data_IF_216674569852
#
_entry.id   IF_216674569852
#
_cell.length_a   1.000
_cell.length_b   1.000
_cell.length_c   1.000
_cell.angle_alpha   90.00
_cell.angle_beta   90.00
_cell.angle_gamma   90.00
#
_symmetry.space_group_name_H-M   'P 1'
#
loop_
_entity.id
_entity.type
_entity.pdbx_description
1 polymer ?
#
# COMPACT_ATOMS: atom_id res chain seq x y z
N UNK A 1 18.59 -11.08 9.74
CA UNK A 1 17.71 -9.94 10.61
C UNK A 1 16.54 -8.85 10.09
N UNK A 2 15.55 -8.26 10.63
CA UNK A 2 15.18 -6.60 9.53
C UNK A 2 15.18 -5.58 10.65
N UNK A 3 14.77 -4.85 10.16
CA UNK A 3 15.84 -3.14 10.50
C UNK A 3 14.62 -2.76 11.24
N UNK A 4 14.25 -2.05 11.79
CA UNK A 4 12.30 -1.82 12.26
C UNK A 4 12.26 -0.34 12.46
N UNK A 5 11.72 0.73 11.65
CA UNK A 5 11.56 1.69 11.76
C UNK A 5 10.49 2.31 12.48
N UNK A 6 10.42 2.68 13.97
CA UNK A 6 9.26 3.13 14.12
C UNK A 6 8.01 4.58 13.57
N UNK A 7 7.02 4.25 13.24
CA UNK A 7 6.15 5.76 12.75
C UNK A 7 5.03 5.42 13.65
N UNK A 8 4.26 7.27 13.11
CA UNK A 8 2.97 7.04 13.80
C UNK A 8 1.92 7.90 13.06
N UNK A 9 2.61 8.68 12.17
CA UNK A 9 1.82 9.50 11.58
C UNK A 9 1.93 8.96 10.05
N UNK A 10 1.15 9.60 8.98
CA UNK A 10 1.62 9.09 7.27
C UNK A 10 2.72 9.59 6.95
N UNK A 11 3.03 11.40 7.53
CA UNK A 11 4.18 12.05 7.54
C UNK A 11 5.24 11.09 8.00
N UNK A 12 5.30 10.59 8.84
CA UNK A 12 6.39 9.89 9.42
C UNK A 12 6.93 8.76 8.65
N UNK A 13 5.69 7.77 8.26
CA UNK A 13 5.78 6.82 7.60
C UNK A 13 6.07 6.87 5.96
N UNK A 14 5.99 8.26 4.93
CA UNK A 14 6.80 9.13 3.98
C UNK A 14 7.96 9.17 4.21
N UNK A 15 8.25 9.83 5.34
CA UNK A 15 9.85 10.01 5.72
C UNK A 15 10.18 8.88 5.66
N UNK A 16 10.28 8.02 6.56
CA UNK A 16 10.75 6.70 6.59
C UNK A 16 11.15 5.49 5.50
N UNK A 17 10.02 5.67 4.60
CA UNK A 17 10.32 5.13 3.58
C UNK A 17 11.14 5.64 2.46
N UNK A 18 11.12 7.29 2.45
CA UNK A 18 11.91 7.79 1.14
C UNK A 18 13.51 7.85 1.92
N UNK A 19 13.74 7.98 3.27
CA UNK A 19 15.60 7.55 4.05
C UNK A 19 15.91 6.16 3.63
N UNK A 20 15.05 4.85 3.34
CA UNK A 20 15.76 3.80 3.31
C UNK A 20 15.46 3.52 1.37
N UNK A 21 14.78 4.20 0.79
CA UNK A 21 14.62 4.17 -0.80
C UNK A 21 16.14 3.97 -1.73
N UNK A 22 16.28 2.72 -2.62
CA UNK A 22 17.78 2.80 -2.59
C UNK A 22 17.51 1.82 -4.19
N UNK A 23 18.38 1.91 -4.84
CA UNK A 23 18.54 1.47 -5.97
C UNK A 23 18.09 -0.07 -6.18
N UNK A 24 17.21 -0.37 -7.23
CA UNK A 24 16.87 -2.02 -7.14
C UNK A 24 16.07 -2.42 -6.08
N UNK A 25 15.28 -1.39 -5.19
CA UNK A 25 14.70 -2.07 -3.83
C UNK A 25 13.09 -2.30 -4.08
N UNK A 26 12.36 -2.96 -3.78
CA UNK A 26 11.41 -3.16 -3.90
C UNK A 26 10.62 -2.62 -2.86
N UNK A 27 9.54 -2.01 -2.99
CA UNK A 27 8.29 -1.24 -1.78
C UNK A 27 7.25 -2.23 -1.74
N UNK A 28 7.28 -2.76 -0.85
CA UNK A 28 5.84 -3.25 -0.31
C UNK A 28 5.31 -2.45 0.56
N UNK A 29 4.00 -1.88 -0.38
CA UNK A 29 3.01 -0.78 0.90
C UNK A 29 1.53 -1.30 1.42
N UNK A 30 1.44 -2.39 2.52
CA UNK A 30 1.22 -3.38 2.96
C UNK A 30 -0.03 -2.56 3.98
N UNK A 31 0.57 -1.41 4.79
CA UNK A 31 -0.07 -0.55 5.56
C UNK A 31 -1.07 0.43 5.22
N UNK A 32 -2.05 0.73 5.94
CA UNK A 32 -3.09 1.61 5.58
C UNK A 32 -2.84 2.54 6.06
N UNK A 33 -2.40 3.83 5.49
CA UNK A 33 -1.74 5.14 5.94
C UNK A 33 -3.28 5.64 5.97
N UNK A 34 -3.92 6.77 6.83
CA UNK A 34 -4.86 7.31 6.70
C UNK A 34 -4.98 8.64 5.37
N UNK A 35 -6.04 8.78 4.77
CA UNK A 35 -6.09 9.40 3.98
C UNK A 35 -6.24 11.18 4.11
N UNK A 36 -6.45 11.28 5.59
CA UNK A 36 -6.53 12.78 6.34
C UNK A 36 -5.61 12.72 7.58
N UNK A 37 -5.47 13.95 7.71
CA UNK A 37 -5.13 14.58 8.65
C UNK A 37 -5.79 15.67 9.57
N UNK A 38 -5.90 16.37 10.90
CA UNK A 38 -6.12 17.24 11.38
C UNK A 38 -5.52 18.32 10.85
N UNK A 39 -6.41 19.64 10.47
CA UNK A 39 -5.03 20.40 9.82
C UNK A 39 -4.31 21.16 10.81
N UNK A 40 -4.81 21.04 11.82
CA UNK A 40 -4.27 21.62 13.39
C UNK A 40 -3.96 20.23 14.43
N UNK A 41 -2.66 20.23 14.88
CA UNK A 41 -2.41 19.15 15.82
C UNK A 41 -2.84 20.27 17.01
N UNK A 42 -3.58 19.63 18.28
CA UNK A 42 -2.94 20.68 19.79
C UNK A 42 -2.07 19.97 20.54
N UNK A 43 -1.18 20.88 21.15
CA UNK A 43 -0.43 20.68 22.27
C UNK A 43 -0.27 20.09 23.32
N UNK A 44 -1.94 20.10 23.70
CA UNK A 44 -2.92 20.22 24.81
C UNK A 44 -4.01 19.03 25.04
N UNK A 45 -4.24 18.55 25.83
CA UNK A 45 -5.57 17.84 25.73
C UNK A 45 -6.66 19.01 25.59
N UNK A 46 -7.42 18.99 24.62
CA UNK A 46 -8.44 19.71 24.10
C UNK A 46 -9.82 19.23 25.38
N UNK A 47 -9.88 19.87 26.03
CA UNK A 47 -11.23 19.98 26.92
C UNK A 47 -12.51 19.16 26.17
N UNK A 48 -13.17 18.67 26.77
CA UNK A 48 -14.53 18.34 26.58
C UNK A 48 -15.56 19.56 25.79
N UNK A 49 -16.36 19.61 24.61
CA UNK A 49 -17.19 20.51 24.08
C UNK A 49 -18.29 20.13 24.03
N UNK A 50 -19.39 20.83 23.93
CA UNK A 50 -21.06 20.02 23.55
C UNK A 50 -21.08 19.68 21.89
N UNK A 51 -19.98 20.30 21.15
CA UNK A 51 -19.79 20.37 19.56
C UNK A 51 -18.84 20.32 19.40
N UNK A 52 -17.75 19.47 19.26
CA UNK A 52 -16.28 19.61 18.33
C UNK A 52 -16.41 19.43 17.50
N UNK A 53 -15.63 20.30 16.65
CA UNK A 53 -15.78 20.11 15.06
C UNK A 53 -13.96 20.00 14.83
N UNK A 54 -13.68 18.97 13.82
CA UNK A 54 -12.34 19.00 13.28
C UNK A 54 -12.13 18.84 12.10
N UNK A 55 -11.29 20.20 11.96
CA UNK A 55 -11.05 20.36 10.53
C UNK A 55 -9.90 19.13 10.41
N UNK A 56 -10.02 18.65 8.70
CA UNK A 56 -9.34 17.79 8.37
C UNK A 56 -9.00 18.40 6.76
N UNK A 57 -7.30 17.91 6.87
CA UNK A 57 -6.50 18.35 5.57
C UNK A 57 -6.09 16.66 4.59
N UNK A 58 -5.96 16.55 3.07
CA UNK A 58 -5.36 15.45 2.83
C UNK A 58 -4.08 15.16 3.53
N UNK A 59 -3.35 13.82 3.78
CA UNK A 59 -2.18 12.91 3.76
C UNK A 59 -1.58 13.28 2.59
N UNK A 60 -0.36 12.71 2.07
CA UNK A 60 0.35 12.61 1.09
C UNK A 60 0.18 11.30 0.50
N UNK A 61 -0.34 11.34 -0.75
CA UNK A 61 -0.08 9.88 -0.99
C UNK A 61 1.51 9.21 -0.95
N UNK A 62 1.99 8.36 -0.60
CA UNK A 62 3.38 7.98 -0.09
C UNK A 62 3.56 7.28 -1.84
N UNK A 63 3.22 6.10 -2.06
CA UNK A 63 3.19 5.65 -3.15
C UNK A 63 3.47 6.52 -4.54
N UNK A 64 2.60 7.47 -4.72
CA UNK A 64 2.96 8.98 -6.07
C UNK A 64 4.13 9.61 -5.69
N UNK A 65 4.05 10.17 -4.20
CA UNK A 65 5.43 10.70 -3.36
C UNK A 65 6.61 9.55 -3.99
N UNK A 66 6.48 8.75 -3.46
CA UNK A 66 8.23 7.36 -3.75
C UNK A 66 8.07 7.42 -5.39
N UNK A 67 7.47 6.63 -5.84
CA UNK A 67 7.13 6.83 -7.43
C UNK A 67 7.60 8.11 -8.44
N UNK A 68 7.25 9.20 -7.98
CA UNK A 68 8.02 10.49 -8.59
C UNK A 68 9.30 10.77 -8.15
N UNK A 69 9.77 10.63 -6.92
CA UNK A 69 11.24 10.64 -6.17
C UNK A 69 12.01 10.18 -6.62
N UNK A 70 11.83 8.87 -7.07
CA UNK A 70 12.73 7.49 -7.42
C UNK A 70 12.86 7.55 -8.83
N UNK A 71 11.86 8.25 -10.04
CA UNK A 71 12.03 8.98 -11.06
C UNK A 71 12.81 10.30 -11.38
N UNK A 72 12.33 11.13 -10.41
CA UNK A 72 13.30 12.57 -10.56
C UNK A 72 14.44 11.95 -10.24
N UNK A 73 15.10 11.16 -9.96
CA UNK A 73 16.57 11.10 -9.18
C UNK A 73 17.29 9.44 -10.25
N UNK A 74 16.26 9.22 -11.06
CA UNK A 74 16.68 8.16 -11.72
C UNK A 74 16.88 6.65 -10.55
N UNK A 75 16.36 6.54 -9.67
CA UNK A 75 16.54 5.41 -8.87
C UNK A 75 15.56 4.01 -9.63
N UNK A 76 16.14 3.18 -10.09
CA UNK A 76 15.24 1.35 -10.13
C UNK A 76 13.77 1.75 -9.30
N UNK A 77 12.94 1.43 -9.31
CA UNK A 77 12.27 0.87 -7.87
C UNK A 77 11.33 0.02 -8.46
N UNK A 78 11.36 -0.68 -7.82
CA UNK A 78 9.68 -1.96 -7.58
C UNK A 78 8.25 -1.56 -7.21
N UNK A 79 7.51 -0.87 -7.30
CA UNK A 79 6.19 -0.32 -6.25
C UNK A 79 5.01 -1.36 -6.41
N UNK A 80 4.40 -2.11 -4.94
CA UNK A 80 3.34 -2.36 -5.03
C UNK A 80 2.67 -2.14 -3.80
N UNK A 81 1.34 -2.38 -4.26
CA UNK A 81 0.43 -1.58 -3.80
C UNK A 81 -0.27 -2.94 -3.02
N UNK A 82 -1.68 -2.34 -1.90
CA UNK A 82 -2.29 -3.30 -1.97
C UNK A 82 -3.80 -2.53 -1.38
N UNK A 83 -5.03 -2.64 -2.41
CA UNK A 83 -5.98 -2.03 -1.93
C UNK A 83 -6.77 -3.52 -1.24
N UNK A 84 -8.09 -2.28 -0.63
CA UNK A 84 -8.63 -3.40 0.22
C UNK A 84 -10.38 -2.63 -0.05
N UNK A 85 -11.49 -3.46 -0.76
CA UNK A 85 -12.36 -2.32 -0.77
C UNK A 85 -13.64 -3.62 -0.98
N UNK A 86 -14.97 -3.44 -0.55
CA UNK A 86 -15.83 -4.05 -0.48
C UNK A 86 -16.71 -3.50 -1.73
N UNK A 87 -16.68 -2.56 -2.66
CA UNK A 87 -17.47 -2.40 -3.83
C UNK A 87 -16.61 -2.17 -5.25
N UNK A 88 -16.87 -2.11 -5.96
CA UNK A 88 -16.77 -1.79 -7.52
C UNK A 88 -14.82 -2.19 -7.14
N UNK A 89 -14.56 -3.53 -6.82
CA UNK A 89 -13.34 -4.21 -6.32
C UNK A 89 -12.04 -3.51 -7.16
N UNK A 90 -12.40 -4.28 -8.65
CA UNK A 90 -11.61 -4.35 -9.67
C UNK A 90 -11.03 -2.93 -10.13
N UNK A 91 -12.02 -2.51 -10.60
CA UNK A 91 -12.28 -0.99 -11.34
C UNK A 91 -10.63 -0.10 -10.32
N UNK A 92 -11.52 -0.20 -9.05
CA UNK A 92 -10.33 0.54 -8.27
C UNK A 92 -9.25 0.37 -8.16
N UNK A 93 -8.96 -0.52 -7.86
CA UNK A 93 -7.39 -1.67 -8.52
C UNK A 93 -6.92 -1.68 -9.27
N UNK A 94 -7.40 -1.57 -10.63
CA UNK A 94 -6.86 -1.26 -11.91
C UNK A 94 -6.44 0.56 -11.68
N UNK A 95 -7.65 1.53 -11.33
CA UNK A 95 -7.57 2.62 -11.37
C UNK A 95 -6.16 2.71 -10.41
N UNK A 96 -6.30 2.68 -9.01
CA UNK A 96 -4.67 2.73 -8.22
C UNK A 96 -3.54 2.24 -8.59
N UNK A 97 -3.26 1.14 -9.46
CA UNK A 97 -2.12 0.64 -10.07
C UNK A 97 -2.04 2.17 -11.28
N UNK A 98 -2.98 2.28 -12.36
CA UNK A 98 -1.86 2.64 -12.89
C UNK A 98 -1.75 4.73 -12.24
N UNK A 99 -2.90 5.42 -11.47
CA UNK A 99 -2.47 6.73 -10.95
C UNK A 99 -1.39 6.87 -10.20
N UNK A 100 -1.06 5.52 -9.51
CA UNK A 100 0.31 5.26 -8.74
C UNK A 100 1.40 5.19 -9.22
N UNK A 101 1.48 4.23 -10.18
CA UNK A 101 2.39 4.16 -11.52
C UNK A 101 2.95 2.41 -10.85
N UNK A 102 2.06 1.58 -10.33
CA UNK A 102 2.36 0.77 -9.79
C UNK A 102 2.56 -0.58 -10.49
N UNK A 103 3.31 -1.39 -10.41
CA UNK A 103 4.24 -2.69 -10.81
C UNK A 103 3.26 -4.26 -10.81
N UNK A 104 2.65 -3.88 -9.61
CA UNK A 104 1.23 -4.93 -9.42
C UNK A 104 0.96 -4.26 -7.69
N UNK A 105 -0.47 -4.44 -7.94
CA UNK A 105 -1.22 -4.53 -6.92
C UNK A 105 -2.23 -5.62 -6.46
N UNK A 106 -2.52 -5.62 -4.79
CA UNK A 106 -2.86 -7.05 -4.53
C UNK A 106 -4.46 -6.81 -3.84
N UNK A 107 -5.32 -7.08 -4.61
CA UNK A 107 -7.12 -6.64 -4.01
C UNK A 107 -7.26 -7.67 -2.90
N UNK A 108 -7.51 -6.97 -1.48
CA UNK A 108 -8.65 -8.13 -0.91
C UNK A 108 -9.90 -7.46 -0.84
N UNK A 109 -10.51 -8.71 -1.30
CA UNK A 109 -12.15 -8.41 -1.02
C UNK A 109 -12.51 -8.31 0.01
N UNK A 110 -12.98 -7.53 0.68
CA UNK A 110 -13.88 -7.47 2.17
C UNK A 110 -15.06 -7.58 1.68
N UNK A 111 -15.98 -7.76 0.87
CA UNK A 111 -17.48 -8.42 0.72
C UNK A 111 -17.68 -9.43 1.24
N UNK A 112 -16.80 -10.62 1.71
CA UNK A 112 -17.02 -11.89 2.03
C UNK A 112 -16.28 -11.96 3.07
N UNK A 113 -17.66 -12.77 4.01
CA UNK A 113 -17.44 -13.16 5.44
C UNK A 113 -16.45 -13.86 5.75
N UNK A 114 -15.62 -14.91 4.46
CA UNK A 114 -14.78 -15.60 4.81
C UNK A 114 -13.52 -15.33 4.25
N UNK A 115 -13.08 -13.47 4.08
CA UNK A 115 -12.07 -12.96 4.00
C UNK A 115 -11.70 -11.73 4.61
N UNK A 116 -10.57 -11.22 4.73
CA UNK A 116 -10.28 -9.96 5.30
C UNK A 116 -9.74 -10.24 6.69
N UNK A 117 -10.37 -8.57 7.70
CA UNK A 117 -9.96 -8.09 9.08
C UNK A 117 -10.47 -9.52 9.51
N UNK A 118 -10.26 -9.69 11.02
CA UNK A 118 -10.28 -10.44 11.63
C UNK A 118 -10.23 -11.82 11.61
N UNK A 119 -10.46 -12.28 10.63
CA UNK A 119 -10.11 -13.46 9.89
C UNK A 119 -8.89 -13.97 9.64
N UNK A 120 -8.43 -15.69 9.81
CA UNK A 120 -6.82 -16.08 9.43
C UNK A 120 -6.91 -15.84 7.80
N UNK A 121 -8.00 -16.46 7.24
CA UNK A 121 -7.81 -16.51 5.38
C UNK A 121 -7.99 -15.06 4.94
N UNK A 122 -7.81 -15.23 3.75
CA UNK A 122 -7.98 -14.18 3.02
C UNK A 122 -8.15 -14.51 1.72
N UNK A 123 -8.48 -13.58 0.71
CA UNK A 123 -8.69 -14.03 -0.91
C UNK A 123 -8.18 -12.78 -1.72
N UNK A 124 -7.00 -13.05 -2.53
CA UNK A 124 -6.29 -12.19 -3.33
C UNK A 124 -6.83 -11.96 -4.59
N UNK A 125 -6.96 -10.83 -5.36
CA UNK A 125 -6.52 -10.94 -7.02
C UNK A 125 -5.58 -10.01 -7.10
N UNK A 126 -4.23 -10.65 -7.80
CA UNK A 126 -3.48 -9.43 -8.23
C UNK A 126 -3.53 -8.83 -9.65
N UNK A 127 -3.31 -7.70 -10.01
CA UNK A 127 -3.06 -6.48 -10.85
C UNK A 127 -1.75 -6.41 -11.17
N UNK A 128 -1.04 -6.92 -12.07
CA UNK A 128 0.60 -6.12 -12.72
C UNK A 128 0.30 -4.97 -13.85
N UNK A 129 0.99 -4.44 -13.91
CA UNK A 129 1.22 -2.66 -15.22
C UNK A 129 1.29 -3.91 -16.25
N UNK A 130 1.61 -5.03 -16.68
CA UNK A 130 1.06 -5.75 -18.32
C UNK A 130 -0.32 -5.66 -18.37
N UNK A 131 -0.95 -5.67 -17.31
CA UNK A 131 -2.38 -5.93 -17.69
C UNK A 131 -2.91 -6.97 -17.41
N UNK A 132 -2.12 -8.10 -16.29
CA UNK A 132 -2.27 -9.55 -16.30
C UNK A 132 -3.18 -9.47 -15.02
N UNK A 133 -3.94 -10.19 -14.96
CA UNK A 133 -4.86 -10.59 -13.79
C UNK A 133 -4.58 -11.83 -13.50
N UNK A 134 -5.23 -11.92 -11.79
CA UNK A 134 -4.81 -13.37 -11.58
C UNK A 134 -5.25 -13.28 -10.06
N UNK A 135 -6.36 -14.63 -10.08
CA UNK A 135 -7.19 -14.27 -8.83
C UNK A 135 -6.68 -15.80 -8.02
N UNK A 136 -6.42 -15.80 -6.72
CA UNK A 136 -5.62 -16.59 -5.89
C UNK A 136 -6.98 -17.35 -4.82
N UNK A 137 -6.88 -18.44 -4.83
CA UNK A 137 -7.98 -19.41 -3.76
C UNK A 137 -7.46 -18.74 -2.31
N UNK A 138 -8.74 -18.88 -1.68
CA UNK A 138 -8.58 -18.64 -0.76
C UNK A 138 -7.76 -19.23 0.76
N UNK A 139 -7.15 -18.73 1.11
CA UNK A 139 -5.98 -19.23 1.37
C UNK A 139 -5.57 -18.63 3.16
N UNK A 140 -5.07 -19.19 3.95
CA UNK A 140 -4.41 -18.51 4.89
C UNK A 140 -3.52 -17.72 4.28
N UNK A 141 -3.85 -16.18 5.67
CA UNK A 141 -2.64 -15.16 5.54
C UNK A 141 -1.09 -15.47 5.48
N UNK A 142 -0.63 -16.51 5.92
CA UNK A 142 0.99 -16.87 5.99
C UNK A 142 0.73 -17.44 4.48
N UNK A 143 0.55 -18.50 4.13
CA UNK A 143 0.28 -18.79 2.65
C UNK A 143 0.19 -17.97 1.74
N UNK A 144 -0.58 -16.52 2.14
CA UNK A 144 -0.47 -15.58 0.86
C UNK A 144 0.75 -14.46 1.09
N UNK A 145 0.99 -14.62 2.41
CA UNK A 145 2.86 -14.02 2.28
C UNK A 145 3.81 -14.53 1.61
N UNK A 146 3.66 -15.64 1.72
CA UNK A 146 4.40 -16.33 0.78
C UNK A 146 4.34 -16.45 -0.80
N UNK A 147 2.91 -16.22 -1.62
CA UNK A 147 2.91 -16.14 -2.51
C UNK A 147 2.85 -14.91 -3.35
N UNK A 148 2.75 -13.94 -2.22
CA UNK A 148 3.12 -12.20 -2.56
C UNK A 148 4.58 -12.03 -2.69
N UNK A 149 5.59 -13.36 -1.89
CA UNK A 149 6.84 -12.96 -2.37
C UNK A 149 7.33 -13.52 -3.75
N UNK A 150 6.95 -14.54 -3.39
CA UNK A 150 7.26 -15.42 -4.97
C UNK A 150 6.63 -14.39 -5.72
N UNK A 151 5.42 -14.06 -6.08
CA UNK A 151 5.21 -13.08 -7.40
C UNK A 151 5.85 -12.33 -7.64
N UNK A 152 6.34 -11.60 -6.81
CA UNK A 152 6.85 -10.45 -6.74
C UNK A 152 8.51 -10.60 -7.12
N UNK A 153 8.95 -11.99 -6.54
CA UNK A 153 10.13 -12.02 -7.05
C UNK A 153 10.21 -12.97 -9.08
N UNK A 154 9.18 -13.62 -9.10
CA UNK A 154 8.89 -13.26 -10.54
C UNK A 154 9.02 -12.82 -11.36
N UNK A 155 7.90 -11.66 -11.19
CA UNK A 155 8.29 -10.26 -12.16
C UNK A 155 9.50 -9.25 -12.03
N UNK A 156 10.41 -9.70 -11.05
CA UNK A 156 11.93 -9.14 -10.97
C UNK A 156 12.40 -9.39 -12.11
N UNK A 157 12.56 -11.02 -11.65
CA UNK A 157 13.82 -11.81 -12.88
C UNK A 157 13.03 -11.67 -14.12
N UNK A 158 11.74 -11.72 -14.76
CA UNK A 158 11.47 -11.54 -15.71
C UNK A 158 11.38 -10.13 -16.62
N UNK A 159 11.65 -9.02 -15.44
CA UNK A 159 11.60 -7.78 -16.28
C UNK A 159 13.47 -7.22 -15.93
N UNK A 160 14.07 -7.95 -15.55
CA UNK A 160 15.66 -7.72 -15.32
C UNK A 160 16.68 -8.51 -16.46
N UNK A 161 15.53 -9.78 -17.00
CA UNK A 161 15.92 -10.10 -18.42
C UNK A 161 15.39 -9.63 -19.76
N UNK A 162 15.23 -8.14 -19.67
CA UNK A 162 14.63 -7.13 -21.43
C UNK A 162 15.57 -5.96 -20.70
#
# INVERSE_FOLDING_TARGET
>A
GANNIDVISTDDMLAGVLSQLRENCTLIMAAAPADYKPLKKSEVKIKKTESPSLDLVPNPDILKTVGKHAKDKNIPVTLIGFAAETHSVEEYAKKKLKEKDLDMIFLNDLSRSDSGFGVDTNHLTVFRRDGTREEWPLAGKERLGYMIIHEIEKYRTSSAAK
#
